data_IF_814458483906
#
_entry.id   IF_814458483906
#
_cell.length_a   1.000
_cell.length_b   1.000
_cell.length_c   1.000
_cell.angle_alpha   90.00
_cell.angle_beta   90.00
_cell.angle_gamma   90.00
#
_symmetry.space_group_name_H-M   'P 1'
#
loop_
_entity.id
_entity.type
_entity.pdbx_description
1 polymer ?
#
# COMPACT_ATOMS: atom_id res chain seq x y z
N UNK A 1 -10.93 -0.44 23.93
CA UNK A 1 -10.17 0.87 23.48
C UNK A 1 -10.97 1.95 23.44
N UNK A 2 -10.46 3.12 24.07
CA UNK A 2 -10.83 4.12 23.50
C UNK A 2 -10.94 4.21 22.13
N UNK A 3 -12.46 4.91 21.76
CA UNK A 3 -12.57 4.94 20.19
C UNK A 3 -11.40 6.25 19.92
N UNK A 4 -11.40 6.26 18.73
CA UNK A 4 -10.42 7.82 17.53
C UNK A 4 -11.43 8.72 17.90
N UNK A 5 -10.47 9.25 17.15
CA UNK A 5 -10.56 10.77 16.90
C UNK A 5 -11.13 10.72 15.68
N UNK A 6 -12.74 11.49 15.41
CA UNK A 6 -13.57 10.89 13.88
C UNK A 6 -12.51 11.81 13.27
N UNK A 7 -11.66 12.48 12.97
CA UNK A 7 -10.90 13.30 11.98
C UNK A 7 -9.75 12.03 11.81
N UNK A 8 -9.09 11.55 12.68
CA UNK A 8 -8.37 10.20 12.77
C UNK A 8 -8.80 9.07 12.03
N UNK A 9 -10.04 8.94 12.52
CA UNK A 9 -10.65 7.80 11.89
C UNK A 9 -11.24 8.13 10.32
N UNK A 10 -11.42 9.15 9.83
CA UNK A 10 -11.66 9.82 8.47
C UNK A 10 -10.58 9.47 7.68
N UNK A 11 -9.39 9.88 8.29
CA UNK A 11 -7.93 10.02 7.66
C UNK A 11 -7.83 8.32 7.25
N UNK A 12 -8.00 7.91 8.16
CA UNK A 12 -7.80 6.27 8.26
C UNK A 12 -7.97 5.27 7.31
N UNK A 13 -9.95 5.68 7.50
CA UNK A 13 -10.87 5.24 6.22
C UNK A 13 -10.39 5.61 4.99
N UNK A 14 -10.16 6.56 4.79
CA UNK A 14 -9.77 7.21 3.07
C UNK A 14 -8.35 6.51 2.59
N UNK A 15 -7.53 6.32 3.49
CA UNK A 15 -6.41 5.27 2.92
C UNK A 15 -6.60 3.90 3.01
N UNK A 16 -7.58 3.48 3.58
CA UNK A 16 -8.46 1.84 3.53
C UNK A 16 -9.09 1.63 2.14
N UNK A 17 -9.81 3.19 1.68
CA UNK A 17 -10.77 2.93 0.59
C UNK A 17 -10.15 3.02 -1.19
N UNK A 18 -9.26 3.51 -0.64
CA UNK A 18 -8.15 3.92 -1.73
C UNK A 18 -7.26 2.19 -2.10
N UNK A 19 -6.94 1.93 -0.78
CA UNK A 19 -6.16 0.75 -0.69
C UNK A 19 -6.88 -0.61 -1.45
N UNK A 20 -7.88 -0.29 -1.53
CA UNK A 20 -8.86 -1.87 -1.63
C UNK A 20 -9.80 -0.92 -3.02
N UNK A 21 -9.50 0.23 -3.41
CA UNK A 21 -9.55 0.91 -5.19
C UNK A 21 -8.80 0.89 -5.96
N UNK A 22 -7.51 0.37 -5.49
CA UNK A 22 -6.15 -0.23 -6.18
C UNK A 22 -5.87 -1.81 -5.98
N UNK A 23 -6.70 -2.50 -5.08
CA UNK A 23 -6.08 -4.08 -5.29
C UNK A 23 -7.68 -4.33 -5.98
N UNK A 24 -8.86 -3.74 -6.07
CA UNK A 24 -9.79 -4.00 -7.18
C UNK A 24 -9.59 -3.88 -8.43
N UNK A 25 -8.88 -2.91 -8.70
CA UNK A 25 -7.87 -2.57 -9.93
C UNK A 25 -7.42 -3.73 -10.42
N UNK A 26 -6.46 -3.81 -9.86
CA UNK A 26 -5.83 -4.85 -10.24
C UNK A 26 -6.25 -6.26 -10.25
N UNK A 27 -6.87 -6.88 -9.55
CA UNK A 27 -8.01 -7.96 -9.59
C UNK A 27 -8.68 -8.21 -11.17
N UNK A 28 -9.29 -6.99 -11.51
CA UNK A 28 -10.18 -6.55 -12.76
C UNK A 28 -8.84 -6.91 -13.87
N UNK A 29 -8.01 -6.56 -13.67
CA UNK A 29 -6.94 -6.58 -14.99
C UNK A 29 -6.01 -8.03 -14.62
N UNK A 30 -5.96 -8.59 -13.62
CA UNK A 30 -4.78 -9.41 -13.71
C UNK A 30 -5.30 -10.66 -14.56
N UNK A 31 -6.39 -11.67 -14.72
CA UNK A 31 -6.67 -12.30 -15.59
C UNK A 31 -6.16 -12.24 -17.49
N UNK A 32 -6.04 -10.97 -17.58
CA UNK A 32 -5.94 -10.25 -19.17
C UNK A 32 -4.35 -10.12 -19.11
N UNK A 33 -3.22 -9.93 -17.84
CA UNK A 33 -2.11 -9.49 -17.92
C UNK A 33 -1.09 -10.43 -18.54
N UNK A 34 -1.45 -11.80 -18.19
CA UNK A 34 -0.25 -12.48 -18.93
C UNK A 34 0.65 -12.86 -19.86
N UNK A 35 -0.48 -12.08 -21.32
CA UNK A 35 0.12 -12.24 -22.19
C UNK A 35 0.48 -10.33 -23.11
N UNK A 36 0.24 -9.35 -22.21
CA UNK A 36 0.63 -8.20 -22.22
C UNK A 36 1.48 -7.16 -21.02
N UNK A 37 2.85 -7.40 -21.86
CA UNK A 37 3.74 -6.48 -20.88
C UNK A 37 3.11 -5.40 -20.02
N UNK A 38 2.64 -4.25 -20.76
CA UNK A 38 2.21 -2.96 -20.16
C UNK A 38 0.77 -3.31 -19.37
N UNK A 39 0.15 -4.32 -19.56
CA UNK A 39 -1.00 -4.90 -18.56
C UNK A 39 -0.21 -5.50 -17.07
N UNK A 40 0.62 -6.56 -17.40
CA UNK A 40 1.60 -6.56 -15.85
C UNK A 40 2.04 -5.45 -15.09
N UNK A 41 2.91 -4.27 -15.74
CA UNK A 41 3.34 -3.20 -15.22
C UNK A 41 2.19 -2.91 -14.45
N UNK A 42 0.87 -2.29 -15.43
CA UNK A 42 0.03 -1.82 -14.65
C UNK A 42 -0.47 -2.76 -13.27
N UNK A 43 -0.90 -3.45 -13.22
CA UNK A 43 -1.50 -4.45 -12.30
C UNK A 43 -0.38 -4.34 -11.02
N UNK A 44 1.23 -4.99 -11.58
CA UNK A 44 2.19 -4.64 -10.50
C UNK A 44 1.80 -3.10 -9.90
N UNK A 45 1.80 -1.73 -10.70
CA UNK A 45 1.46 -0.53 -10.07
C UNK A 45 0.56 -0.67 -9.20
N UNK A 46 -1.25 -1.27 -9.23
CA UNK A 46 -2.26 -1.46 -8.37
C UNK A 46 -1.76 -2.44 -7.42
N UNK A 47 -1.05 -3.10 -7.44
CA UNK A 47 -0.63 -3.51 -6.14
C UNK A 47 0.63 -3.20 -5.31
N UNK A 48 1.60 -2.70 -5.93
CA UNK A 48 2.69 -1.67 -4.72
C UNK A 48 1.51 -0.28 -4.39
N UNK A 49 0.35 -0.31 -5.05
CA UNK A 49 -0.34 0.79 -4.44
C UNK A 49 -0.84 0.54 -3.18
N UNK A 50 -1.32 -0.32 -3.31
CA UNK A 50 -3.14 -0.99 -2.69
C UNK A 50 -2.06 -1.45 -1.37
N UNK A 51 -0.72 -1.91 -1.41
CA UNK A 51 0.16 -2.80 -0.06
C UNK A 51 0.64 -0.87 0.85
N UNK A 52 1.27 -0.15 -0.46
CA UNK A 52 1.53 1.33 0.33
C UNK A 52 0.52 1.97 1.18
N UNK A 53 -0.64 1.77 0.79
CA UNK A 53 -2.17 2.43 1.55
C UNK A 53 -2.40 1.66 2.43
N UNK A 54 -2.33 0.57 2.58
CA UNK A 54 -2.40 0.10 3.97
C UNK A 54 -1.39 0.58 4.34
N UNK A 55 -0.14 0.52 4.51
CA UNK A 55 0.95 0.37 5.35
C UNK A 55 0.61 2.12 6.04
N UNK A 56 0.29 2.93 4.73
CA UNK A 56 -0.39 4.11 5.74
C UNK A 56 -1.18 4.41 6.40
N UNK A 57 -2.47 3.71 6.25
CA UNK A 57 -3.27 3.59 6.73
C UNK A 57 -2.87 2.85 8.54
N UNK A 58 -2.38 2.69 8.20
CA UNK A 58 -1.90 1.56 9.83
C UNK A 58 -0.75 3.11 10.78
N UNK A 59 0.24 3.19 9.83
CA UNK A 59 0.82 4.50 10.71
C UNK A 59 -0.22 5.82 10.29
N UNK A 60 -1.12 6.13 9.83
CA UNK A 60 -1.72 7.05 10.33
C UNK A 60 -2.72 6.59 11.97
N UNK A 61 -3.44 5.48 11.79
CA UNK A 61 -3.72 5.38 13.14
C UNK A 61 -2.98 5.02 14.03
N UNK A 62 -1.77 4.28 14.09
CA UNK A 62 -0.62 4.95 14.84
C UNK A 62 0.12 6.29 15.28
N UNK A 63 -0.98 7.18 14.41
CA UNK A 63 -0.03 8.48 14.36
C UNK A 63 1.37 8.76 14.30
N UNK A 64 2.10 7.88 13.42
CA UNK A 64 3.10 8.28 12.96
C UNK A 64 3.82 8.67 11.38
N UNK A 65 4.40 9.85 11.93
CA UNK A 65 4.75 10.66 10.57
C UNK A 65 4.97 9.62 9.60
N UNK A 66 5.10 10.01 8.00
CA UNK A 66 5.70 9.20 7.23
C UNK A 66 6.11 10.30 6.01
N UNK A 67 7.61 9.91 5.10
CA UNK A 67 7.88 10.55 4.01
C UNK A 67 6.83 9.99 2.91
N UNK A 68 6.76 11.33 1.67
CA UNK A 68 6.34 11.20 0.76
C UNK A 68 7.20 10.36 0.05
N UNK A 69 6.90 8.97 -0.32
CA UNK A 69 7.97 7.84 -0.47
C UNK A 69 6.88 6.33 -1.23
N UNK A 70 7.36 6.26 -2.40
CA UNK A 70 6.71 4.82 -2.70
C UNK A 70 7.34 3.52 -2.31
N UNK A 71 8.52 3.89 -1.71
CA UNK A 71 9.61 2.88 -0.98
C UNK A 71 9.07 1.72 0.14
N UNK A 72 8.37 0.59 0.13
CA UNK A 72 7.41 -0.29 0.69
C UNK A 72 8.34 -0.82 1.56
N UNK A 73 9.97 -0.84 1.75
CA UNK A 73 10.66 -1.20 2.39
C UNK A 73 10.65 -0.10 3.86
N UNK A 74 10.79 1.68 3.32
CA UNK A 74 11.18 2.10 3.85
C UNK A 74 9.38 2.66 4.93
N UNK A 75 8.24 2.35 4.18
CA UNK A 75 7.62 2.14 5.19
C UNK A 75 7.23 1.40 6.20
N UNK A 76 7.34 -0.32 5.30
CA UNK A 76 7.48 -1.07 6.69
C UNK A 76 8.58 -0.88 7.63
N UNK A 77 9.99 -0.27 7.58
CA UNK A 77 10.75 -0.49 8.59
C UNK A 77 9.61 0.82 9.80
N UNK A 78 9.17 2.33 9.50
CA UNK A 78 8.93 2.84 10.26
C UNK A 78 7.58 1.17 10.85
N UNK A 79 6.67 0.76 10.51
CA UNK A 79 5.61 -0.05 11.06
C UNK A 79 6.06 -0.93 11.61
N UNK A 80 7.29 -1.35 11.68
CA UNK A 80 8.16 -2.51 12.25
C UNK A 80 8.46 -1.93 13.95
N UNK A 81 8.50 -0.41 14.02
CA UNK A 81 8.87 0.41 15.45
C UNK A 81 7.71 -0.11 16.47
N UNK A 82 6.17 -0.21 15.63
CA UNK A 82 5.14 -0.54 16.46
C UNK A 82 4.28 -1.89 16.17
N UNK A 83 4.31 -2.23 14.89
CA UNK A 83 3.91 -3.30 14.64
C UNK A 83 4.96 -4.59 14.04
N UNK A 84 5.68 -4.81 15.31
CA UNK A 84 6.74 -6.13 14.14
C UNK A 84 6.48 -7.04 13.53
N UNK A 85 5.39 -7.91 13.87
CA UNK A 85 4.75 -8.81 13.56
C UNK A 85 3.95 -9.05 12.00
N UNK A 86 3.22 -7.50 11.60
CA UNK A 86 2.96 -6.69 11.17
C UNK A 86 3.77 -6.73 9.72
N UNK A 87 5.06 -6.08 10.03
CA UNK A 87 5.97 -5.75 9.68
C UNK A 87 7.11 -7.09 8.85
N UNK A 88 7.01 -8.14 9.32
CA UNK A 88 7.43 -9.29 9.12
C UNK A 88 6.84 -10.11 8.02
N UNK A 89 5.10 -9.98 8.66
CA UNK A 89 4.15 -10.50 7.98
C UNK A 89 4.24 -9.70 6.30
N UNK A 90 4.74 -8.75 6.24
CA UNK A 90 4.89 -7.81 4.73
C UNK A 90 6.14 -7.88 4.00
N UNK A 91 7.64 -8.37 4.57
CA UNK A 91 8.40 -8.65 4.20
C UNK A 91 8.23 -8.99 2.58
N UNK A 92 7.76 -9.96 2.40
CA UNK A 92 7.47 -10.06 0.82
C UNK A 92 6.66 -9.47 -0.13
N UNK A 93 6.32 -8.11 -0.02
CA UNK A 93 5.47 -6.94 -0.62
C UNK A 93 6.38 -6.03 -1.17
N UNK A 94 8.07 -6.14 -0.27
CA UNK A 94 9.36 -5.17 -0.83
C UNK A 94 9.50 -5.76 -2.47
N UNK A 95 9.42 -6.43 -3.13
CA UNK A 95 9.75 -6.51 -4.08
C UNK A 95 8.86 -5.96 -5.32
N UNK A 96 7.46 -5.74 -4.58
CA UNK A 96 6.82 -4.51 -5.28
C UNK A 96 7.29 -3.10 -5.51
N UNK A 97 8.35 -2.70 -5.09
CA UNK A 97 8.88 -1.21 -4.85
C UNK A 97 9.19 -0.70 -6.15
N UNK A 98 9.78 -1.82 -7.52
CA UNK A 98 9.87 -1.17 -8.54
C UNK A 98 8.93 -1.06 -9.69
N UNK A 99 7.22 -1.18 -9.02
CA UNK A 99 6.02 -0.82 -9.74
C UNK A 99 5.53 0.28 -9.08
N UNK A 100 6.23 1.32 -8.16
CA UNK A 100 5.68 2.52 -7.47
C UNK A 100 5.34 3.78 -8.53
N UNK A 101 5.80 3.40 -9.54
CA UNK A 101 5.83 4.76 -10.61
C UNK A 101 5.10 3.94 -11.51
N UNK A 102 4.48 5.07 -12.13
CA UNK A 102 3.84 4.86 -13.42
C UNK A 102 5.26 4.81 -14.42
N UNK A 103 5.25 4.02 -15.40
CA UNK A 103 6.10 4.14 -16.20
C UNK A 103 5.75 5.36 -17.46
N UNK A 104 5.34 6.40 -17.81
CA UNK A 104 5.11 7.08 -19.12
C UNK A 104 5.95 6.73 -20.09
N UNK A 105 5.36 5.95 -20.84
CA UNK A 105 5.61 5.69 -21.90
C UNK A 105 5.93 6.11 -23.49
#
# INVERSE_FOLDING_TARGET
MKPLDPDLESLVCRWIEKAEADLAAAEQLAPNAADNIRQREIVGFHCQQSVEKYIKALLTYDQVEFPKTHHIGRLRMLMSTIHPEAAEAMIGAEWLTPFGVARSG
#
